data_IF_621337480779
#
_entry.id   IF_621337480779
#
_cell.length_a   1.000
_cell.length_b   1.000
_cell.length_c   1.000
_cell.angle_alpha   90.00
_cell.angle_beta   90.00
_cell.angle_gamma   90.00
#
_symmetry.space_group_name_H-M   'P 1'
#
loop_
_entity.id
_entity.type
_entity.pdbx_description
1 polymer ?
#
# COMPACT_ATOMS: atom_id res chain seq x y z
N UNK A 1 -4.28 46.49 -27.28
CA UNK A 1 -3.63 45.19 -26.99
C UNK A 1 -4.17 45.05 -25.41
N UNK A 2 -4.50 43.59 -25.63
CA UNK A 2 -4.81 42.80 -24.84
C UNK A 2 -3.96 42.21 -23.36
N UNK A 3 -4.31 41.92 -22.42
CA UNK A 3 -3.49 41.21 -21.31
C UNK A 3 -4.49 40.25 -20.85
N UNK A 4 -3.74 39.08 -21.47
CA UNK A 4 -4.69 37.61 -21.42
C UNK A 4 -3.81 36.84 -20.19
N UNK A 5 -3.91 36.64 -19.23
CA UNK A 5 -3.19 36.17 -18.11
C UNK A 5 -3.05 34.50 -18.60
N UNK A 6 -2.27 33.82 -18.74
CA UNK A 6 -2.39 32.63 -19.40
C UNK A 6 -0.97 32.10 -17.96
N UNK A 7 -1.35 31.56 -16.99
CA UNK A 7 -0.95 30.98 -15.81
C UNK A 7 -0.72 29.51 -15.87
N UNK A 8 0.68 28.98 -16.65
CA UNK A 8 0.90 27.60 -16.78
C UNK A 8 2.11 27.78 -17.44
N UNK A 9 2.70 26.72 -16.42
CA UNK A 9 3.98 26.23 -16.18
C UNK A 9 4.53 25.15 -17.17
N UNK A 10 4.29 25.78 -18.39
CA UNK A 10 4.77 24.84 -19.76
C UNK A 10 6.21 25.49 -20.16
N UNK A 11 7.42 24.52 -19.43
CA UNK A 11 8.73 24.23 -20.06
C UNK A 11 8.31 24.34 -21.58
N UNK A 12 8.20 25.24 -22.42
CA UNK A 12 8.40 24.75 -24.17
C UNK A 12 10.16 25.08 -24.07
N UNK A 13 10.90 23.94 -24.24
CA UNK A 13 11.90 23.85 -24.73
C UNK A 13 11.75 23.29 -26.43
N UNK A 14 11.73 24.65 -27.19
CA UNK A 14 11.75 23.80 -28.48
C UNK A 14 12.81 22.92 -29.16
N UNK A 15 12.12 21.68 -29.45
CA UNK A 15 13.13 20.88 -30.52
C UNK A 15 13.40 21.59 -31.79
N UNK A 16 14.27 21.33 -32.14
CA UNK A 16 15.22 21.08 -33.40
C UNK A 16 14.23 19.64 -34.29
N UNK A 17 13.10 20.12 -35.34
CA UNK A 17 13.14 19.21 -36.53
C UNK A 17 13.98 17.90 -36.64
N UNK A 18 13.44 16.95 -35.88
CA UNK A 18 13.53 15.49 -36.55
C UNK A 18 12.64 13.93 -35.24
N UNK A 19 11.87 13.80 -36.05
CA UNK A 19 10.92 12.69 -35.74
C UNK A 19 11.99 11.65 -34.75
N UNK A 20 11.66 11.21 -33.53
CA UNK A 20 11.55 10.73 -32.56
C UNK A 20 11.09 10.98 -31.17
N UNK A 21 9.49 10.00 -31.16
CA UNK A 21 9.05 10.34 -29.57
C UNK A 21 9.80 9.38 -28.67
N UNK A 22 10.77 9.73 -28.40
CA UNK A 22 11.52 9.42 -26.88
C UNK A 22 11.23 10.43 -26.09
N UNK A 23 10.13 9.67 -25.02
CA UNK A 23 9.64 10.29 -24.07
C UNK A 23 10.86 10.84 -23.32
N UNK A 24 11.29 12.09 -23.23
CA UNK A 24 12.06 13.05 -22.37
C UNK A 24 11.12 12.95 -21.15
N UNK A 25 11.27 11.87 -20.26
CA UNK A 25 11.14 11.69 -18.89
C UNK A 25 11.90 12.67 -18.04
N UNK A 26 11.01 13.91 -17.74
CA UNK A 26 11.52 15.05 -16.80
C UNK A 26 12.55 14.57 -15.49
N UNK A 27 14.03 15.29 -15.86
CA UNK A 27 14.20 14.70 -14.17
C UNK A 27 13.62 14.91 -12.74
N UNK A 28 12.81 16.20 -12.78
CA UNK A 28 11.58 15.94 -11.43
C UNK A 28 10.86 14.77 -11.72
N UNK A 29 10.30 14.17 -12.63
CA UNK A 29 9.62 12.77 -12.46
C UNK A 29 10.63 11.88 -11.92
N UNK A 30 11.86 11.47 -12.51
CA UNK A 30 12.45 10.64 -11.72
C UNK A 30 12.79 10.61 -9.86
N UNK A 31 12.71 12.08 -9.68
CA UNK A 31 13.04 11.93 -8.24
C UNK A 31 11.53 11.61 -7.22
N UNK A 32 10.32 12.11 -7.99
CA UNK A 32 8.87 11.78 -7.34
C UNK A 32 8.85 10.61 -7.77
N UNK A 33 9.11 9.59 -8.52
CA UNK A 33 8.95 8.07 -8.70
C UNK A 33 9.73 7.46 -7.73
N UNK A 34 10.90 7.72 -7.24
CA UNK A 34 11.99 7.56 -6.38
C UNK A 34 11.28 7.65 -5.12
N UNK A 35 10.75 8.79 -4.74
CA UNK A 35 10.42 9.21 -3.22
C UNK A 35 9.08 8.98 -3.36
N UNK A 36 8.49 8.40 -3.99
CA UNK A 36 6.57 7.53 -4.11
C UNK A 36 7.45 5.92 -4.04
N UNK A 37 8.14 5.70 -4.57
CA UNK A 37 8.65 4.46 -3.89
C UNK A 37 9.50 4.07 -2.44
N UNK A 38 10.26 4.87 -1.78
CA UNK A 38 10.72 4.86 -0.47
C UNK A 38 9.45 5.25 0.57
N UNK A 39 8.40 5.99 0.07
CA UNK A 39 7.26 5.87 1.07
C UNK A 39 6.64 4.14 1.13
N UNK A 40 6.85 3.73 -0.43
CA UNK A 40 5.98 2.08 -0.36
C UNK A 40 6.69 1.68 0.57
N UNK A 41 8.21 1.93 0.94
CA UNK A 41 9.10 0.43 0.96
C UNK A 41 9.05 1.09 2.84
N UNK A 42 8.79 1.94 2.89
CA UNK A 42 8.47 2.41 4.62
C UNK A 42 6.99 2.34 4.79
N UNK A 43 5.83 2.26 4.25
CA UNK A 43 4.76 1.29 4.66
C UNK A 43 4.71 0.57 4.90
N UNK A 44 5.55 -0.68 4.08
CA UNK A 44 5.63 -2.14 4.06
C UNK A 44 6.41 -2.58 5.06
N UNK A 45 7.76 -1.45 5.65
CA UNK A 45 8.49 -1.93 6.58
C UNK A 45 7.28 -1.33 7.76
N UNK A 46 6.66 -0.76 8.07
CA UNK A 46 5.64 -0.60 9.54
C UNK A 46 4.61 -1.26 9.48
N UNK A 47 4.25 -1.62 8.12
CA UNK A 47 2.67 -2.53 8.22
C UNK A 47 3.78 -3.88 8.50
N UNK A 48 4.58 -4.58 7.99
CA UNK A 48 5.18 -5.86 8.64
C UNK A 48 6.00 -5.59 10.18
N UNK A 49 6.05 -4.66 10.72
CA UNK A 49 6.72 -4.78 11.82
C UNK A 49 5.23 -4.53 12.85
N UNK A 50 4.01 -3.97 12.57
CA UNK A 50 2.71 -3.83 12.82
C UNK A 50 2.37 -5.61 13.02
N UNK A 51 2.16 -6.78 11.77
CA UNK A 51 1.80 -7.37 11.59
C UNK A 51 2.43 -8.78 12.94
N UNK A 52 3.92 -8.39 13.05
CA UNK A 52 4.81 -9.09 13.86
C UNK A 52 4.66 -8.79 15.18
N UNK A 53 4.18 -7.68 15.42
CA UNK A 53 3.76 -7.45 17.20
C UNK A 53 1.94 -7.36 17.20
N UNK A 54 1.68 -8.27 16.22
CA UNK A 54 0.15 -8.54 16.87
C UNK A 54 0.63 -10.23 17.98
N UNK A 55 0.44 -9.97 18.94
CA UNK A 55 0.31 -11.34 19.30
C UNK A 55 -1.00 -11.62 19.74
N UNK A 56 -1.47 -12.72 19.79
CA UNK A 56 -2.68 -13.82 19.34
C UNK A 56 -2.68 -14.30 21.36
N UNK A 57 -3.95 -13.15 21.92
CA UNK A 57 -3.91 -13.64 23.30
C UNK A 57 -5.36 -13.46 23.26
N UNK A 58 -5.83 -14.18 24.39
CA UNK A 58 -7.48 -14.25 24.90
C UNK A 58 -7.74 -12.69 25.02
N UNK A 59 -9.25 -12.10 24.81
CA UNK A 59 -10.10 -12.85 23.85
C UNK A 59 -9.86 -13.41 22.39
N UNK A 60 -9.86 -14.57 21.74
CA UNK A 60 -9.38 -14.73 20.23
C UNK A 60 -10.88 -13.98 19.81
N UNK A 61 -10.49 -13.21 18.79
CA UNK A 61 -11.63 -13.28 17.94
C UNK A 61 -11.56 -14.10 16.77
N UNK A 62 -12.33 -13.66 15.62
CA UNK A 62 -13.23 -14.87 14.80
C UNK A 62 -11.65 -15.00 13.69
N UNK A 63 -11.92 -15.50 12.52
CA UNK A 63 -10.80 -15.50 11.32
C UNK A 63 -11.69 -13.99 10.46
N UNK A 64 -12.98 -13.77 10.51
CA UNK A 64 -13.59 -13.07 9.90
C UNK A 64 -13.27 -11.32 10.02
N UNK A 65 -13.53 -11.30 12.01
CA UNK A 65 -13.08 -10.23 12.47
C UNK A 65 -11.65 -9.95 12.44
N UNK A 66 -10.51 -10.47 12.17
CA UNK A 66 -9.07 -10.42 12.23
C UNK A 66 -9.02 -10.04 10.40
N UNK A 67 -9.52 -10.39 9.85
CA UNK A 67 -9.86 -10.33 8.45
C UNK A 67 -10.06 -9.03 8.10
N UNK A 68 -11.39 -8.33 8.67
CA UNK A 68 -11.75 -6.84 8.41
C UNK A 68 -10.64 -6.37 9.27
N UNK A 69 -10.19 -6.42 10.06
CA UNK A 69 -9.32 -5.59 10.99
C UNK A 69 -7.74 -5.38 10.26
N UNK A 70 -7.15 -6.17 9.62
CA UNK A 70 -6.51 -6.80 8.59
C UNK A 70 -6.64 -5.31 7.32
N UNK A 71 -7.92 -5.51 6.65
CA UNK A 71 -8.51 -4.94 5.58
C UNK A 71 -8.55 -3.37 5.91
N UNK A 72 -9.28 -3.48 7.38
CA UNK A 72 -9.05 -1.94 7.74
C UNK A 72 -8.09 -0.79 7.92
N UNK A 73 -6.69 -1.72 8.25
CA UNK A 73 -5.15 -1.34 8.60
C UNK A 73 -5.26 -0.67 6.99
N UNK A 74 -5.03 -2.45 5.94
CA UNK A 74 -4.41 -1.48 4.66
C UNK A 74 -5.24 -0.28 4.55
N UNK A 75 -6.91 -0.07 4.34
CA UNK A 75 -7.30 0.86 4.14
C UNK A 75 -7.12 2.39 4.55
N UNK A 76 -6.51 2.29 6.00
CA UNK A 76 -5.81 3.26 6.31
C UNK A 76 -4.85 3.39 6.11
N UNK A 77 -3.70 2.87 5.72
CA UNK A 77 -2.51 2.89 4.81
C UNK A 77 -2.23 3.27 3.85
N UNK A 78 -3.48 2.88 2.57
CA UNK A 78 -3.78 3.40 1.13
C UNK A 78 -4.57 4.75 1.34
N UNK A 79 -5.47 5.43 2.25
CA UNK A 79 -5.91 6.46 2.51
C UNK A 79 -5.01 7.67 3.02
N UNK A 80 -4.03 7.13 3.71
CA UNK A 80 -2.80 7.71 4.44
C UNK A 80 -1.74 8.23 3.04
N UNK A 81 -1.18 7.27 2.54
CA UNK A 81 -0.50 7.41 1.29
C UNK A 81 -0.58 8.04 0.41
N UNK A 82 -2.54 8.09 0.10
CA UNK A 82 -3.11 8.79 -1.32
C UNK A 82 -2.75 9.92 -1.17
N UNK A 83 -2.49 10.55 -0.12
CA UNK A 83 -2.14 11.97 0.29
C UNK A 83 -0.51 12.17 0.60
N UNK A 84 0.58 11.83 0.92
CA UNK A 84 1.82 11.93 0.78
C UNK A 84 2.15 11.65 -0.94
N UNK A 85 1.43 10.46 -1.84
CA UNK A 85 2.52 10.35 -3.12
C UNK A 85 2.03 11.23 -3.56
N UNK A 86 2.88 11.73 -4.32
CA UNK A 86 3.39 13.46 -4.95
C UNK A 86 3.13 12.67 -6.59
N UNK A 87 2.95 13.78 -7.49
CA UNK A 87 3.34 13.39 -9.10
C UNK A 87 2.07 13.13 -9.65
N UNK A 88 1.60 13.26 -10.95
CA UNK A 88 0.42 12.91 -11.87
C UNK A 88 -0.80 12.10 -11.58
N UNK A 89 -1.37 11.72 -11.49
CA UNK A 89 -2.78 10.92 -11.06
C UNK A 89 -2.55 9.68 -11.47
N UNK A 90 -1.97 9.82 -12.81
CA UNK A 90 -1.28 7.72 -13.27
C UNK A 90 -0.16 7.67 -12.11
N UNK A 91 0.71 8.40 -11.56
CA UNK A 91 2.11 7.80 -11.24
C UNK A 91 1.29 7.15 -9.66
N UNK A 92 0.48 8.40 -9.48
CA UNK A 92 -0.13 8.10 -7.54
C UNK A 92 -1.10 6.68 -7.97
N UNK A 93 -1.97 7.08 -8.92
CA UNK A 93 -2.90 5.35 -8.94
C UNK A 93 -1.90 4.47 -9.15
N UNK A 94 -0.62 4.25 -9.47
CA UNK A 94 0.18 3.35 -9.99
C UNK A 94 1.12 2.82 -8.53
N UNK A 95 1.47 4.16 -7.96
CA UNK A 95 1.89 3.38 -6.81
C UNK A 95 1.43 3.11 -5.70
N UNK A 96 -0.09 3.43 -5.50
CA UNK A 96 -1.00 3.25 -4.92
C UNK A 96 -1.45 2.04 -4.59
N UNK A 97 -1.78 1.70 -6.23
CA UNK A 97 -1.63 0.13 -6.58
C UNK A 97 -0.81 -1.54 -6.30
N UNK A 98 0.76 -0.03 -6.60
CA UNK A 98 1.84 -1.47 -5.67
C UNK A 98 1.64 -1.62 -4.15
N UNK A 99 1.44 -0.42 -3.91
CA UNK A 99 1.37 -0.59 -2.23
C UNK A 99 0.33 -1.51 -1.72
N UNK A 100 -0.89 -1.17 -2.87
CA UNK A 100 -2.19 -2.49 -2.51
C UNK A 100 -1.50 -3.60 -2.55
N UNK A 101 -0.86 -4.09 -3.28
CA UNK A 101 -0.53 -5.34 -3.87
C UNK A 101 0.53 -5.91 -2.96
N UNK A 102 1.24 -5.41 -2.53
CA UNK A 102 2.66 -5.51 -1.36
C UNK A 102 2.04 -5.74 0.12
N UNK A 103 1.00 -5.36 0.33
CA UNK A 103 0.27 -4.92 1.84
C UNK A 103 -0.06 -6.51 1.67
N UNK A 104 -0.69 -6.63 0.45
CA UNK A 104 -1.83 -8.19 0.48
C UNK A 104 -0.82 -9.21 0.35
N UNK A 105 0.39 -9.06 0.21
CA UNK A 105 1.59 -10.60 -0.03
C UNK A 105 1.87 -10.39 1.82
N UNK A 106 1.97 -9.01 2.18
CA UNK A 106 2.50 -9.17 3.49
C UNK A 106 0.97 -9.82 4.64
N UNK A 107 -0.33 -9.61 4.19
CA UNK A 107 -1.38 -10.00 4.83
C UNK A 107 -1.92 -11.04 5.09
N UNK A 108 -1.48 -11.80 3.60
CA UNK A 108 -1.98 -13.23 3.54
C UNK A 108 -0.87 -14.48 4.40
N UNK A 109 0.02 -13.92 4.46
CA UNK A 109 1.13 -15.24 5.48
C UNK A 109 0.36 -14.79 6.68
N UNK A 110 0.15 -13.44 7.44
CA UNK A 110 -0.12 -13.52 8.60
C UNK A 110 -1.20 -14.21 9.04
N UNK A 111 -2.64 -13.29 7.99
CA UNK A 111 -4.41 -14.20 8.03
C UNK A 111 -3.99 -16.14 8.16
N UNK A 112 -3.25 -16.41 7.28
CA UNK A 112 -2.86 -17.88 7.47
C UNK A 112 -2.09 -18.55 8.74
N UNK A 113 -1.21 -17.73 9.38
CA UNK A 113 -0.83 -18.26 10.70
C UNK A 113 -2.42 -17.59 11.66
N UNK A 114 -2.83 -16.84 11.64
CA UNK A 114 -3.62 -16.29 12.60
C UNK A 114 -5.08 -17.90 12.24
N UNK A 115 -5.38 -17.97 11.19
CA UNK A 115 -6.20 -19.06 11.16
C UNK A 115 -6.04 -20.77 11.45
N UNK A 116 -4.41 -21.24 11.56
CA UNK A 116 -3.59 -22.37 12.03
C UNK A 116 -3.38 -22.20 12.95
N UNK A 117 -3.46 -20.58 13.93
CA UNK A 117 -3.30 -20.56 15.42
C UNK A 117 -5.33 -20.87 16.02
N UNK A 118 -6.21 -20.52 15.56
CA UNK A 118 -7.54 -20.32 15.54
C UNK A 118 -8.01 -22.34 16.25
N UNK A 119 -7.38 -22.71 14.82
CA UNK A 119 -7.75 -24.29 14.43
C UNK A 119 -6.76 -24.99 15.52
N UNK A 120 -5.86 -24.50 16.31
CA UNK A 120 -5.16 -25.31 17.01
C UNK A 120 -5.80 -25.23 18.19
N UNK A 121 -6.93 -23.57 18.86
CA UNK A 121 -7.32 -23.56 19.97
C UNK A 121 -8.47 -24.39 19.94
N UNK A 122 -9.48 -24.53 19.01
CA UNK A 122 -10.63 -25.03 19.07
C UNK A 122 -10.29 -26.95 19.23
N UNK A 123 -9.01 -27.30 19.01
CA UNK A 123 -9.07 -28.38 19.68
C UNK A 123 -8.47 -29.12 20.86
N UNK A 124 -8.89 -28.25 21.63
CA UNK A 124 -8.56 -28.56 23.56
C UNK A 124 -10.23 -28.71 23.82
N UNK A 125 -11.11 -28.99 22.74
CA UNK A 125 -12.34 -29.99 23.26
C UNK A 125 -12.41 -31.10 23.50
N UNK A 126 -11.98 -31.46 24.18
CA UNK A 126 -11.84 -33.18 24.64
C UNK A 126 -13.29 -33.35 25.29
N UNK A 127 -14.50 -34.36 24.78
CA UNK A 127 -14.90 -34.62 25.45
C UNK A 127 -14.58 -35.45 26.65
N UNK A 128 -14.77 -34.90 27.86
CA UNK A 128 -14.30 -35.57 28.53
C UNK A 128 -15.18 -37.12 28.84
N UNK A 129 -14.41 -38.69 29.28
CA UNK A 129 -15.02 -39.60 29.05
C UNK A 129 -16.23 -39.54 29.97
N UNK A 130 -17.20 -39.61 30.42
CA UNK A 130 -18.32 -39.75 31.09
C UNK A 130 -18.36 -41.39 32.10
N UNK A 131 -17.98 -41.41 33.16
CA UNK A 131 -17.47 -42.69 34.04
C UNK A 131 -18.95 -43.15 34.23
#
# INVERSE_FOLDING_TARGET
MGFSSFSETRCFLSPPITVSIRYFVCPGQMALLKANKDLISAGLKEFSVLLNQQVFNDPLISEEDMVTVVEDWMNFYINYYRQQVTGEPQERDKALQELRQELNTLANPFLAKYRDFLKSHELPSHPLPSS
#
